data_IF_500217040292
#
_entry.id   IF_500217040292
#
_cell.length_a   1.000
_cell.length_b   1.000
_cell.length_c   1.000
_cell.angle_alpha   90.00
_cell.angle_beta   90.00
_cell.angle_gamma   90.00
#
_symmetry.space_group_name_H-M   'P 1'
#
loop_
_entity.id
_entity.type
_entity.pdbx_description
1 polymer ?
#
# COMPACT_ATOMS: atom_id res chain seq x y z
N UNK A 1 -18.21 -2.61 -8.00
CA UNK A 1 -18.11 -1.33 -7.37
C UNK A 1 -17.42 -0.68 -6.81
N UNK A 2 -16.60 0.18 -6.86
CA UNK A 2 -15.63 0.97 -6.45
C UNK A 2 -15.49 1.41 -5.17
N UNK A 3 -15.83 0.65 -4.05
CA UNK A 3 -16.19 1.18 -2.86
C UNK A 3 -15.33 2.09 -2.52
N UNK A 4 -15.27 3.71 -2.90
CA UNK A 4 -14.34 4.70 -2.76
C UNK A 4 -14.65 4.67 -1.20
N UNK A 5 -13.55 4.53 -0.17
CA UNK A 5 -13.65 5.11 1.42
C UNK A 5 -14.65 6.41 1.78
N UNK A 6 -15.49 6.59 1.99
CA UNK A 6 -15.88 8.11 2.05
C UNK A 6 -15.01 9.10 2.72
N UNK A 7 -14.07 10.17 2.06
CA UNK A 7 -13.31 11.27 2.05
C UNK A 7 -13.00 11.31 4.14
N UNK A 8 -13.85 11.27 4.40
CA UNK A 8 -14.02 11.66 6.08
C UNK A 8 -12.59 10.68 6.67
N UNK A 9 -12.92 9.19 6.48
CA UNK A 9 -11.94 8.40 7.19
C UNK A 9 -10.87 8.31 6.99
N UNK A 10 -10.04 8.48 5.84
CA UNK A 10 -8.71 9.07 5.55
C UNK A 10 -8.57 10.40 6.54
N UNK A 11 -9.64 11.34 6.41
CA UNK A 11 -9.14 12.70 7.13
C UNK A 11 -9.08 12.51 8.49
N UNK A 12 -9.55 11.42 9.34
CA UNK A 12 -10.21 11.03 10.64
C UNK A 12 -8.31 10.55 11.07
N UNK A 13 -8.76 9.82 10.62
CA UNK A 13 -7.14 8.62 10.47
C UNK A 13 -5.86 9.79 10.65
N UNK A 14 -5.71 10.42 9.62
CA UNK A 14 -4.64 10.91 9.70
C UNK A 14 -4.46 12.31 10.41
N UNK A 15 -5.65 12.65 11.08
CA UNK A 15 -5.29 13.84 11.94
C UNK A 15 -5.21 12.97 13.61
N UNK A 16 -5.75 11.62 13.50
CA UNK A 16 -5.79 10.95 14.84
C UNK A 16 -3.96 10.63 14.77
N UNK A 17 -3.34 10.08 13.97
CA UNK A 17 -1.88 9.94 13.60
C UNK A 17 -0.82 10.94 13.94
N UNK A 18 -1.63 12.25 13.16
CA UNK A 18 -0.49 13.48 13.26
C UNK A 18 -0.67 13.69 14.74
N UNK A 19 -1.33 13.94 15.72
CA UNK A 19 -1.89 14.66 16.97
C UNK A 19 -1.71 13.91 18.17
N UNK A 20 -2.14 12.54 18.27
CA UNK A 20 -1.77 11.48 19.26
C UNK A 20 -0.68 10.89 19.24
N UNK A 21 -0.56 10.22 17.66
CA UNK A 21 1.12 9.12 17.39
C UNK A 21 2.11 10.10 17.04
N UNK A 22 2.05 11.15 16.78
CA UNK A 22 3.63 12.28 16.63
C UNK A 22 3.74 12.40 18.19
N UNK A 23 3.49 13.01 19.33
CA UNK A 23 4.03 13.33 20.17
C UNK A 23 4.47 11.91 21.00
N UNK A 24 4.53 11.19 20.82
CA UNK A 24 4.53 9.33 21.59
C UNK A 24 5.75 9.06 20.53
N UNK A 25 6.00 9.30 19.76
CA UNK A 25 7.70 9.50 19.13
C UNK A 25 7.34 7.97 17.95
N UNK A 26 6.34 7.56 17.50
CA UNK A 26 5.92 6.30 16.81
C UNK A 26 6.18 7.02 15.56
N UNK A 27 6.85 6.70 14.39
CA UNK A 27 6.77 7.14 12.99
C UNK A 27 5.20 7.38 12.33
N UNK A 28 4.83 8.16 12.04
CA UNK A 28 3.55 7.89 11.63
C UNK A 28 3.06 6.58 10.69
N UNK A 29 2.42 5.94 10.90
CA UNK A 29 1.22 4.73 10.53
C UNK A 29 1.26 4.77 9.37
N UNK A 30 0.84 6.04 8.32
CA UNK A 30 0.44 6.38 6.90
C UNK A 30 1.48 6.94 6.54
N UNK A 31 2.46 7.20 5.61
CA UNK A 31 3.46 7.26 4.65
C UNK A 31 2.59 8.55 4.28
N UNK A 32 2.67 9.40 4.25
CA UNK A 32 1.45 10.77 3.39
C UNK A 32 2.13 10.90 2.19
N UNK A 33 3.65 11.11 1.98
CA UNK A 33 4.16 10.68 0.59
C UNK A 33 3.68 8.88 -0.06
N UNK A 34 3.21 7.95 0.54
CA UNK A 34 2.87 6.80 -0.16
C UNK A 34 1.58 7.32 -0.90
N UNK A 35 0.12 7.92 -0.04
CA UNK A 35 -0.76 8.77 -0.40
C UNK A 35 -0.67 9.72 -1.97
N UNK A 36 0.14 10.32 -1.26
CA UNK A 36 0.30 11.29 -2.77
C UNK A 36 0.82 10.72 -3.56
N UNK A 37 2.10 9.08 -3.65
CA UNK A 37 2.06 8.38 -4.76
C UNK A 37 1.08 7.83 -5.17
N UNK A 38 0.46 7.25 -4.25
CA UNK A 38 -0.76 6.30 -4.81
C UNK A 38 -1.87 7.15 -5.53
N UNK A 39 -1.98 8.47 -5.95
CA UNK A 39 -2.59 8.95 -6.59
C UNK A 39 -2.76 9.78 -7.86
N UNK A 40 -1.09 9.11 -8.40
CA UNK A 40 -0.23 9.60 -9.54
C UNK A 40 -0.28 8.66 -10.21
N UNK A 41 -0.56 8.37 -11.63
CA UNK A 41 -0.72 6.83 -12.54
C UNK A 41 1.27 7.16 -12.80
N UNK A 42 1.78 6.36 -12.12
CA UNK A 42 3.17 5.88 -12.77
C UNK A 42 2.91 4.84 -13.67
N UNK A 43 3.97 5.15 -14.53
CA UNK A 43 4.00 3.82 -15.77
C UNK A 43 5.47 3.97 -15.21
N UNK A 44 5.52 2.35 -15.09
CA UNK A 44 6.85 1.46 -14.39
C UNK A 44 7.09 0.57 -15.56
N UNK A 45 8.34 0.36 -15.42
CA UNK A 45 8.95 -1.02 -16.23
C UNK A 45 9.87 -1.79 -15.82
N UNK A 46 9.29 -3.14 -15.63
CA UNK A 46 10.26 -4.11 -15.11
C UNK A 46 11.10 -4.43 -15.46
N UNK A 47 11.40 -4.39 -16.66
CA UNK A 47 12.50 -4.65 -17.83
C UNK A 47 13.47 -4.80 -17.39
N UNK A 48 14.12 -4.18 -16.44
CA UNK A 48 15.73 -4.11 -15.67
C UNK A 48 15.72 -5.19 -14.71
N UNK A 49 14.68 -5.37 -14.13
CA UNK A 49 14.65 -6.53 -12.48
C UNK A 49 14.49 -7.71 -13.65
N UNK A 50 13.87 -8.09 -14.76
CA UNK A 50 14.18 -9.18 -15.25
C UNK A 50 15.21 -9.34 -16.01
N UNK A 51 16.14 -8.38 -16.45
CA UNK A 51 17.31 -8.56 -16.61
C UNK A 51 18.49 -8.65 -16.15
N UNK A 52 18.55 -7.84 -15.07
CA UNK A 52 19.15 -7.71 -14.09
C UNK A 52 19.27 -8.74 -12.61
N UNK A 53 18.14 -9.37 -12.35
CA UNK A 53 17.50 -10.10 -11.37
C UNK A 53 17.63 -11.38 -11.80
N UNK A 54 16.72 -11.71 -13.40
CA UNK A 54 16.23 -12.74 -13.26
C UNK A 54 14.78 -13.11 -13.00
N UNK A 55 14.17 -12.01 -12.63
CA UNK A 55 12.47 -11.90 -11.87
C UNK A 55 11.83 -11.99 -13.13
N UNK A 56 11.16 -13.25 -13.46
CA UNK A 56 9.74 -13.45 -14.06
C UNK A 56 9.02 -12.18 -13.96
N UNK A 57 8.25 -11.34 -15.14
CA UNK A 57 7.07 -10.60 -14.30
C UNK A 57 6.18 -11.24 -14.83
N UNK A 58 5.16 -11.37 -13.28
CA UNK A 58 3.95 -11.81 -13.37
C UNK A 58 2.80 -10.65 -13.44
N UNK A 59 2.00 -11.42 -14.03
CA UNK A 59 1.10 -10.41 -14.20
C UNK A 59 0.20 -9.85 -12.91
N UNK A 60 0.19 -8.61 -12.85
CA UNK A 60 -0.20 -7.67 -11.64
C UNK A 60 -1.46 -8.26 -10.52
N UNK A 61 -2.24 -8.51 -11.60
CA UNK A 61 -3.82 -9.47 -10.91
C UNK A 61 -3.47 -10.84 -10.10
N UNK A 62 -2.31 -11.38 -10.72
CA UNK A 62 -1.91 -12.62 -10.11
C UNK A 62 -0.73 -12.66 -8.57
N UNK A 63 0.10 -11.53 -8.56
CA UNK A 63 0.53 -11.14 -7.99
C UNK A 63 -0.01 -10.46 -6.84
N UNK A 64 -1.28 -9.60 -7.15
CA UNK A 64 -1.70 -9.45 -5.90
C UNK A 64 -2.95 -10.53 -5.19
N UNK A 65 -3.39 -11.70 -5.87
CA UNK A 65 -3.84 -12.73 -5.56
C UNK A 65 -3.28 -13.74 -4.52
N UNK A 66 -2.08 -13.55 -4.96
CA UNK A 66 -0.72 -14.34 -4.10
C UNK A 66 -0.66 -13.66 -2.65
N UNK A 67 -0.32 -12.56 -2.89
CA UNK A 67 -0.54 -11.70 -1.28
C UNK A 67 -1.26 -11.78 -0.64
N UNK A 68 -2.78 -11.46 -1.04
CA UNK A 68 -3.78 -11.64 -0.38
C UNK A 68 -3.71 -12.94 0.20
N UNK A 69 -3.46 -14.32 -0.66
CA UNK A 69 -3.74 -15.23 -0.21
C UNK A 69 -2.65 -15.66 1.10
N UNK A 70 -1.48 -15.41 0.81
CA UNK A 70 -0.58 -15.11 1.77
C UNK A 70 -0.64 -15.16 3.14
N UNK A 71 -1.49 -13.53 2.91
CA UNK A 71 -1.75 -12.87 4.19
C UNK A 71 -2.68 -13.61 5.30
N UNK A 72 -3.97 -13.92 4.14
CA UNK A 72 -4.51 -14.68 4.35
C UNK A 72 -4.91 -15.98 5.66
N UNK A 73 -3.83 -16.86 4.91
CA UNK A 73 -2.78 -17.92 5.12
C UNK A 73 -2.19 -17.94 6.75
N UNK A 74 -1.51 -16.78 6.88
CA UNK A 74 -0.81 -16.14 8.23
C UNK A 74 -1.86 -15.63 9.44
N UNK A 75 -3.30 -15.72 9.41
CA UNK A 75 -3.97 -14.92 10.39
C UNK A 75 -3.65 -13.64 10.43
N UNK A 76 -3.19 -12.81 9.40
CA UNK A 76 -2.94 -11.46 9.44
C UNK A 76 -4.35 -10.69 8.95
N UNK A 77 -5.12 -11.56 8.18
CA UNK A 77 -6.26 -10.36 7.73
C UNK A 77 -7.55 -11.00 8.24
N UNK A 78 -7.71 -11.60 10.18
CA UNK A 78 -8.97 -11.52 10.59
C UNK A 78 -9.59 -10.24 11.30
#
# INVERSE_FOLDING_TARGET
>A
SQNSLPPWIPYSVAWVDEKILAPLGKPPSVPLDGVRMAKQYMYYSAAKAVRELGLPQTPISTALKDAVEWFTARGYLD
#
